data_IF_650696410027
#
_entry.id   IF_650696410027
#
_cell.length_a   1.000
_cell.length_b   1.000
_cell.length_c   1.000
_cell.angle_alpha   90.00
_cell.angle_beta   90.00
_cell.angle_gamma   90.00
#
_symmetry.space_group_name_H-M   'P 1'
#
loop_
_entity.id
_entity.type
_entity.pdbx_description
1 polymer ?
#
# COMPACT_ATOMS: atom_id res chain seq x y z
N UNK A 1 -25.75 -63.06 -0.37
CA UNK A 1 -27.48 -62.18 -0.03
C UNK A 1 -27.30 -61.24 -0.55
N UNK A 2 -28.31 -60.96 -0.97
CA UNK A 2 -28.70 -59.47 -1.37
C UNK A 2 -27.75 -58.20 -1.90
N UNK A 3 -27.63 -57.53 -3.07
CA UNK A 3 -28.71 -56.58 -3.80
C UNK A 3 -28.79 -55.08 -2.22
N UNK A 4 -29.02 -53.81 -2.78
CA UNK A 4 -28.53 -53.15 -3.77
C UNK A 4 -27.85 -52.05 -3.69
N UNK A 5 -27.27 -50.81 -4.47
CA UNK A 5 -28.07 -49.83 -5.29
C UNK A 5 -26.79 -48.85 -6.23
N UNK A 6 -26.55 -48.51 -7.37
CA UNK A 6 -26.26 -47.55 -7.87
C UNK A 6 -27.59 -46.71 -7.93
N UNK A 7 -27.71 -45.03 -7.79
CA UNK A 7 -28.90 -44.36 -7.84
C UNK A 7 -28.12 -42.78 -8.81
N UNK A 8 -28.39 -42.63 -9.74
CA UNK A 8 -28.29 -41.74 -10.70
C UNK A 8 -29.14 -39.82 -10.21
N UNK A 9 -28.46 -39.29 -10.06
CA UNK A 9 -29.53 -38.00 -10.12
C UNK A 9 -29.37 -37.31 -11.42
N UNK A 10 -31.24 -36.78 -11.75
CA UNK A 10 -31.12 -36.59 -13.32
C UNK A 10 -31.37 -35.13 -12.82
N UNK A 11 -31.45 -34.53 -14.27
CA UNK A 11 -31.88 -32.90 -14.33
C UNK A 11 -33.25 -32.72 -14.75
N UNK A 12 -33.94 -31.75 -13.86
CA UNK A 12 -35.13 -31.51 -14.18
C UNK A 12 -35.14 -29.81 -14.60
N UNK A 13 -35.70 -29.77 -15.70
CA UNK A 13 -35.79 -28.12 -15.94
C UNK A 13 -37.33 -28.37 -16.00
N UNK A 14 -37.72 -26.97 -15.54
CA UNK A 14 -39.41 -26.46 -15.23
C UNK A 14 -39.19 -25.45 -15.84
N UNK A 15 -40.11 -25.04 -17.37
CA UNK A 15 -40.50 -24.29 -18.02
C UNK A 15 -42.16 -23.68 -17.65
N UNK A 16 -42.04 -22.19 -17.24
CA UNK A 16 -43.23 -21.52 -17.31
C UNK A 16 -43.56 -20.50 -17.91
N UNK A 17 -44.44 -20.22 -18.71
CA UNK A 17 -44.47 -19.40 -20.27
C UNK A 17 -45.98 -18.88 -20.04
N UNK A 18 -46.26 -17.12 -20.23
CA UNK A 18 -47.18 -16.51 -20.62
C UNK A 18 -46.44 -15.32 -21.30
N UNK A 19 -46.22 -15.55 -22.41
CA UNK A 19 -47.42 -14.73 -23.84
C UNK A 19 -48.04 -13.06 -23.43
N UNK A 20 -46.53 -12.62 -25.01
CA UNK A 20 -47.31 -10.96 -25.13
C UNK A 20 -46.45 -11.21 -26.13
N UNK A 21 -47.43 -10.29 -27.13
CA UNK A 21 -47.01 -10.22 -28.87
C UNK A 21 -46.13 -8.66 -29.16
N UNK A 22 -45.75 -8.75 -30.15
CA UNK A 22 -45.62 -7.45 -30.96
C UNK A 22 -45.38 -5.95 -30.85
N UNK A 23 -44.58 -5.01 -31.07
CA UNK A 23 -44.33 -4.58 -32.77
C UNK A 23 -43.29 -3.78 -32.55
N UNK A 24 -42.15 -3.59 -33.37
CA UNK A 24 -41.28 -2.86 -33.73
C UNK A 24 -41.53 -0.98 -33.50
N UNK A 25 -40.70 -0.46 -32.95
CA UNK A 25 -40.47 0.89 -33.71
C UNK A 25 -38.92 1.31 -33.09
N UNK A 26 -39.08 2.39 -33.76
CA UNK A 26 -37.20 2.90 -34.08
C UNK A 26 -36.73 4.09 -32.81
N UNK A 27 -35.68 3.85 -32.72
CA UNK A 27 -34.48 4.63 -31.46
C UNK A 27 -35.13 5.87 -32.03
N UNK A 28 -34.85 7.03 -31.17
CA UNK A 28 -33.65 8.06 -31.14
C UNK A 28 -32.98 8.18 -29.71
N UNK A 29 -31.54 9.09 -30.06
CA UNK A 29 -30.71 9.01 -29.40
C UNK A 29 -31.41 9.77 -28.33
N UNK A 30 -30.52 8.90 -26.96
CA UNK A 30 -30.66 9.63 -25.74
C UNK A 30 -29.11 10.12 -25.72
N UNK A 31 -29.02 10.99 -24.87
CA UNK A 31 -27.53 11.93 -25.05
C UNK A 31 -27.32 11.41 -23.84
N UNK A 32 -25.92 10.79 -23.72
CA UNK A 32 -25.29 10.55 -22.38
C UNK A 32 -25.14 12.08 -21.17
N UNK A 33 -26.53 12.01 -20.75
CA UNK A 33 -26.22 13.12 -19.77
C UNK A 33 -25.13 12.88 -18.62
N UNK A 34 -23.86 13.27 -18.80
CA UNK A 34 -23.06 13.21 -17.25
C UNK A 34 -23.91 13.76 -16.19
N UNK A 35 -24.21 13.60 -15.27
CA UNK A 35 -24.48 13.38 -14.18
C UNK A 35 -23.40 14.02 -13.03
N UNK A 36 -22.65 15.11 -13.63
CA UNK A 36 -21.76 15.67 -12.28
C UNK A 36 -22.03 16.05 -11.33
N UNK A 37 -21.81 14.76 -10.28
CA UNK A 37 -22.17 14.42 -8.81
C UNK A 37 -22.53 16.11 -8.36
N UNK A 38 -23.25 16.38 -8.14
CA UNK A 38 -23.49 18.02 -6.98
C UNK A 38 -22.72 17.36 -5.54
N UNK A 39 -21.84 18.13 -5.05
CA UNK A 39 -21.24 17.64 -3.66
C UNK A 39 -21.98 17.14 -2.77
N UNK A 40 -21.76 16.12 -2.13
CA UNK A 40 -21.97 15.56 -1.10
C UNK A 40 -21.12 16.24 -0.69
N UNK A 41 -21.49 16.97 0.95
CA UNK A 41 -20.31 17.64 1.60
C UNK A 41 -19.16 16.59 2.31
N UNK A 42 -17.89 16.73 1.44
CA UNK A 42 -16.93 15.69 1.72
C UNK A 42 -16.12 16.45 3.20
N UNK A 43 -15.57 15.89 3.85
CA UNK A 43 -14.95 16.04 5.35
C UNK A 43 -13.65 15.81 5.20
N UNK A 44 -12.53 16.74 5.02
CA UNK A 44 -11.48 16.61 5.44
C UNK A 44 -11.20 17.39 6.61
N UNK A 45 -10.50 16.67 7.65
CA UNK A 45 -10.29 17.57 8.83
C UNK A 45 -8.62 17.28 8.95
N UNK A 46 -8.08 18.32 9.46
CA UNK A 46 -6.55 17.96 9.60
C UNK A 46 -6.48 17.84 10.61
N UNK A 47 -5.34 16.18 11.35
CA UNK A 47 -5.34 16.18 12.38
C UNK A 47 -4.18 16.47 12.86
N UNK A 48 -3.71 16.83 13.91
CA UNK A 48 -2.54 16.81 14.48
C UNK A 48 -1.70 15.67 15.53
N UNK A 49 -0.72 14.62 15.11
CA UNK A 49 -0.44 13.85 15.95
C UNK A 49 -0.18 14.32 16.97
N UNK A 50 -0.59 13.54 18.34
CA UNK A 50 0.05 13.61 19.89
C UNK A 50 0.55 12.14 20.15
N UNK A 51 1.49 12.24 21.27
CA UNK A 51 2.52 11.18 21.62
C UNK A 51 2.03 10.38 22.30
N UNK A 52 0.60 10.02 22.09
CA UNK A 52 -0.61 8.84 22.79
C UNK A 52 -0.94 8.26 21.48
N UNK A 53 -1.01 7.28 21.46
CA UNK A 53 -2.28 6.72 20.13
C UNK A 53 -3.25 6.71 20.23
N UNK A 54 -4.13 7.76 19.13
CA UNK A 54 -5.51 8.11 19.25
C UNK A 54 -6.18 7.16 17.92
N UNK A 55 -6.98 6.98 17.96
CA UNK A 55 -7.91 6.22 17.45
C UNK A 55 -8.67 7.08 16.81
N UNK A 56 -8.72 7.44 15.14
CA UNK A 56 -9.40 8.15 14.35
C UNK A 56 -10.90 7.78 14.23
N UNK A 57 -11.45 6.56 13.80
CA UNK A 57 -12.26 5.65 13.55
C UNK A 57 -11.61 3.95 13.52
N UNK A 58 -12.55 3.42 13.81
CA UNK A 58 -12.63 2.24 14.28
C UNK A 58 -11.27 0.73 13.54
N UNK A 59 -10.16 0.78 14.06
CA UNK A 59 -9.55 0.31 12.62
C UNK A 59 -8.01 1.19 12.34
N UNK A 60 -8.57 2.56 12.45
CA UNK A 60 -7.33 3.44 12.20
C UNK A 60 -6.80 4.55 13.62
N UNK A 61 -6.01 3.96 13.79
CA UNK A 61 -5.07 5.26 14.94
C UNK A 61 -3.91 5.85 14.49
N UNK A 62 -3.51 6.62 15.35
CA UNK A 62 -2.31 8.03 14.99
C UNK A 62 -1.49 7.90 15.94
N UNK A 63 -0.45 8.01 15.83
CA UNK A 63 0.34 8.90 16.97
C UNK A 63 1.76 9.49 16.01
N UNK A 64 2.33 10.19 17.03
CA UNK A 64 3.72 11.13 16.74
C UNK A 64 4.67 10.48 17.56
N UNK A 65 6.39 10.34 16.80
CA UNK A 65 7.53 9.51 17.62
C UNK A 65 7.87 10.62 16.85
N UNK A 66 9.17 11.11 18.13
CA UNK A 66 10.38 12.13 17.91
C UNK A 66 11.68 11.71 19.30
N UNK A 67 12.98 11.84 17.74
CA UNK A 67 13.98 10.68 18.63
C UNK A 67 14.53 10.01 17.98
N UNK A 68 15.59 9.43 18.64
CA UNK A 68 16.18 7.84 18.22
C UNK A 68 15.80 6.82 18.77
N UNK A 69 14.88 6.00 17.51
CA UNK A 69 14.46 4.83 17.58
C UNK A 69 15.50 3.67 17.39
N UNK A 70 16.64 3.51 17.23
CA UNK A 70 17.67 3.03 17.02
C UNK A 70 18.31 2.32 15.79
N UNK A 71 17.63 2.74 14.62
CA UNK A 71 17.48 2.53 13.19
C UNK A 71 18.74 2.97 12.87
N UNK A 72 19.78 3.85 13.28
CA UNK A 72 21.20 3.83 12.31
C UNK A 72 22.05 3.00 13.14
N UNK A 73 21.33 2.64 14.32
CA UNK A 73 22.73 1.00 15.02
C UNK A 73 21.63 -0.24 14.71
N UNK A 74 20.76 -0.07 14.03
CA UNK A 74 20.20 -1.43 13.10
C UNK A 74 21.11 -1.59 11.70
N UNK A 75 21.05 -0.17 11.24
CA UNK A 75 22.09 -0.22 9.78
C UNK A 75 23.38 -0.52 9.71
N UNK A 76 24.32 -0.29 11.25
CA UNK A 76 25.27 -0.35 11.20
C UNK A 76 25.99 -1.58 11.73
N UNK A 77 24.83 -2.63 12.23
CA UNK A 77 25.28 -3.90 12.74
C UNK A 77 25.19 -4.70 11.06
N UNK A 78 24.76 -4.10 10.47
CA UNK A 78 24.42 -4.64 8.74
C UNK A 78 23.31 -5.49 8.44
N UNK A 79 22.02 -4.60 9.87
CA UNK A 79 20.54 -4.77 8.83
C UNK A 79 20.04 -5.85 9.54
N UNK A 80 18.96 -7.24 8.77
CA UNK A 80 18.84 -8.37 8.87
C UNK A 80 18.56 -9.10 7.35
N UNK A 81 18.56 -10.11 7.29
CA UNK A 81 18.32 -10.68 6.30
C UNK A 81 16.82 -11.89 6.26
N UNK A 82 15.89 -10.96 7.23
CA UNK A 82 14.45 -11.91 7.37
C UNK A 82 13.89 -11.17 8.49
N UNK A 83 12.90 -10.81 8.13
CA UNK A 83 11.67 -10.66 9.59
C UNK A 83 12.24 -10.87 10.54
N UNK A 84 11.93 -12.14 10.92
CA UNK A 84 12.42 -12.38 12.72
C UNK A 84 14.16 -11.91 13.00
N UNK A 85 15.15 -11.65 11.82
CA UNK A 85 16.36 -10.93 12.66
C UNK A 85 16.34 -9.45 12.45
N UNK A 86 15.13 -8.61 12.45
CA UNK A 86 14.40 -7.66 12.25
C UNK A 86 13.91 -7.62 14.33
N UNK A 87 13.20 -8.53 14.01
CA UNK A 87 12.58 -8.74 15.85
C UNK A 87 13.38 -9.12 16.44
N UNK A 88 14.25 -10.19 16.40
CA UNK A 88 15.54 -9.93 17.63
C UNK A 88 16.24 -8.99 17.77
N UNK A 89 16.74 -8.23 17.10
CA UNK A 89 16.84 -6.53 17.03
C UNK A 89 15.81 -5.73 18.03
N UNK A 90 14.38 -5.51 17.55
CA UNK A 90 13.54 -5.02 18.59
C UNK A 90 13.54 -5.34 19.71
N UNK A 91 14.19 -6.92 19.85
CA UNK A 91 13.45 -7.52 20.98
C UNK A 91 14.75 -7.30 22.02
N UNK A 92 15.49 -7.06 21.40
CA UNK A 92 17.20 -6.88 21.94
C UNK A 92 16.98 -5.25 22.79
N UNK A 93 16.89 -4.20 22.06
CA UNK A 93 16.84 -2.88 22.30
C UNK A 93 15.41 -2.59 23.25
N UNK A 94 14.45 -3.07 22.79
CA UNK A 94 13.01 -2.70 24.16
C UNK A 94 13.15 -3.79 25.25
N UNK A 95 13.70 -2.65 26.77
CA UNK A 95 13.55 -3.76 27.55
C UNK A 95 12.74 -4.52 28.35
N UNK A 96 11.35 -4.42 27.51
CA UNK A 96 10.48 -5.49 27.67
C UNK A 96 10.76 -6.87 26.91
N UNK A 97 10.73 -7.95 27.26
CA UNK A 97 11.18 -9.37 26.52
C UNK A 97 9.59 -9.52 25.60
N UNK A 98 9.64 -8.88 24.54
CA UNK A 98 8.95 -9.06 23.27
C UNK A 98 8.82 -10.49 22.78
N UNK A 99 7.98 -11.51 22.55
CA UNK A 99 7.89 -12.45 22.37
C UNK A 99 7.97 -12.41 21.04
N UNK A 100 8.48 -13.36 20.17
CA UNK A 100 8.89 -13.53 18.71
C UNK A 100 7.60 -13.19 17.60
N UNK A 101 8.18 -12.09 17.48
CA UNK A 101 7.31 -11.47 16.36
C UNK A 101 7.09 -11.99 15.20
N UNK A 102 6.13 -12.05 14.39
CA UNK A 102 5.87 -12.80 13.73
C UNK A 102 5.42 -12.32 12.39
N UNK A 103 5.88 -11.65 11.11
CA UNK A 103 5.44 -11.23 10.13
C UNK A 103 4.60 -12.19 9.00
N UNK A 104 3.31 -11.89 8.95
CA UNK A 104 2.40 -12.75 7.86
C UNK A 104 1.07 -12.66 7.21
N UNK A 105 0.53 -13.39 6.31
CA UNK A 105 -0.72 -13.05 6.06
C UNK A 105 -1.00 -13.56 4.35
N UNK A 106 -2.18 -13.66 3.88
CA UNK A 106 -2.58 -13.68 2.75
C UNK A 106 -2.26 -13.42 1.80
N UNK A 107 -2.31 -13.04 0.16
CA UNK A 107 -2.15 -11.99 -0.46
C UNK A 107 -2.34 -10.74 -0.61
N UNK A 108 -1.74 -9.63 -0.67
CA UNK A 108 -2.44 -8.10 -0.36
C UNK A 108 -2.77 -7.39 -1.70
N UNK A 109 -3.43 -6.98 -2.29
CA UNK A 109 -3.90 -6.13 -3.17
C UNK A 109 -3.12 -4.60 -3.39
N UNK A 110 -2.76 -4.07 -3.97
CA UNK A 110 -2.36 -2.46 -4.07
C UNK A 110 -2.35 -1.97 -5.28
N UNK A 111 -2.64 -0.23 -5.45
CA UNK A 111 -2.50 0.13 -6.88
C UNK A 111 -1.96 1.70 -6.07
N UNK A 112 -1.26 2.31 -7.55
CA UNK A 112 -0.68 3.53 -6.96
C UNK A 112 -0.45 4.22 -8.44
N UNK A 113 -0.35 5.78 -8.47
CA UNK A 113 -0.57 6.71 -9.04
C UNK A 113 0.24 7.76 -8.87
N UNK A 114 1.25 7.80 -9.85
CA UNK A 114 1.96 9.30 -9.71
C UNK A 114 1.28 10.35 -10.70
N UNK A 115 0.80 11.84 -10.06
CA UNK A 115 0.39 12.51 -11.28
C UNK A 115 0.73 13.84 -11.01
N UNK A 116 0.83 14.73 -12.20
CA UNK A 116 1.08 16.20 -11.88
C UNK A 116 0.20 17.00 -11.03
N UNK A 117 0.27 18.01 -9.96
CA UNK A 117 -0.81 18.83 -9.80
C UNK A 117 -1.47 20.00 -10.20
N UNK A 118 -2.40 20.01 -10.13
CA UNK A 118 -3.28 21.22 -11.11
C UNK A 118 -2.49 22.45 -10.40
N UNK A 119 -2.69 22.07 -8.86
CA UNK A 119 -2.41 23.81 -7.85
C UNK A 119 -1.40 23.72 -8.56
N UNK A 120 0.22 22.83 -8.64
CA UNK A 120 1.40 23.02 -8.94
C UNK A 120 1.70 22.02 -7.68
N UNK A 121 3.12 21.24 -8.19
CA UNK A 121 3.84 20.23 -7.44
C UNK A 121 3.48 18.53 -8.21
N UNK A 122 3.55 17.73 -7.30
CA UNK A 122 2.96 16.94 -7.62
C UNK A 122 1.98 15.69 -6.83
N UNK A 123 1.52 14.80 -7.21
CA UNK A 123 1.07 13.91 -5.97
C UNK A 123 0.70 12.68 -5.99
N UNK A 124 0.93 11.70 -5.41
CA UNK A 124 1.44 10.38 -5.16
C UNK A 124 -0.23 10.25 -4.25
N UNK A 125 -1.13 8.96 -5.05
CA UNK A 125 -2.02 8.56 -4.80
C UNK A 125 -2.09 6.49 -4.46
N UNK A 126 -2.13 5.96 -3.24
CA UNK A 126 -2.05 4.59 -2.99
C UNK A 126 -3.08 4.30 -2.02
N UNK A 127 -3.28 2.69 -3.12
CA UNK A 127 -4.16 2.10 -2.24
C UNK A 127 -3.74 0.65 -1.71
N UNK A 128 -4.22 0.68 -0.39
CA UNK A 128 -3.82 -0.76 0.11
C UNK A 128 -5.00 -1.63 0.61
N UNK A 129 -5.04 -2.80 -0.25
CA UNK A 129 -6.24 -3.52 -0.22
C UNK A 129 -5.68 -5.04 0.54
N UNK A 130 -6.73 -5.48 1.42
CA UNK A 130 -6.32 -6.45 2.60
C UNK A 130 -7.91 -7.21 2.69
N UNK A 131 -7.73 -7.97 3.85
CA UNK A 131 -8.59 -8.66 5.14
C UNK A 131 -8.90 -7.61 6.06
N UNK A 132 -9.83 -6.76 6.64
CA UNK A 132 -10.16 -6.07 7.73
C UNK A 132 -9.18 -6.21 8.48
N UNK A 133 -8.23 -5.04 9.45
CA UNK A 133 -7.06 -4.98 9.84
C UNK A 133 -6.76 -3.71 10.49
N UNK A 134 -6.19 -3.77 11.43
CA UNK A 134 -5.89 -2.07 12.31
C UNK A 134 -4.83 -1.63 11.71
N UNK A 135 -4.69 -0.25 10.95
CA UNK A 135 -3.99 0.47 10.29
C UNK A 135 -3.46 1.35 11.60
N UNK A 136 -1.92 1.71 11.86
CA UNK A 136 -1.41 2.63 12.41
C UNK A 136 -0.43 3.70 11.76
N UNK A 137 -1.18 5.02 11.74
CA UNK A 137 -0.68 6.11 11.30
C UNK A 137 0.50 6.55 12.24
N UNK A 138 2.03 6.20 11.70
CA UNK A 138 3.28 7.28 12.69
C UNK A 138 3.41 8.02 11.40
N UNK A 139 3.72 9.75 12.11
CA UNK A 139 4.58 10.93 12.28
C UNK A 139 5.71 10.73 13.18
N UNK A 140 7.03 10.78 12.65
CA UNK A 140 7.96 10.22 13.23
C UNK A 140 9.02 11.53 12.63
N UNK A 141 9.68 12.24 13.74
CA UNK A 141 11.07 12.65 13.45
C UNK A 141 12.05 12.84 14.44
N UNK A 142 12.63 11.30 13.32
CA UNK A 142 14.52 10.78 13.77
C UNK A 142 15.38 11.81 14.43
N UNK A 143 16.33 11.64 15.52
CA UNK A 143 17.29 12.77 16.16
C UNK A 143 18.49 12.37 14.34
N UNK A 144 18.01 11.36 13.38
CA UNK A 144 19.16 11.19 12.55
C UNK A 144 18.08 11.16 11.03
N UNK A 145 18.01 11.93 10.19
CA UNK A 145 17.01 11.34 8.87
C UNK A 145 16.05 12.17 8.76
N UNK A 146 15.23 12.56 7.34
CA UNK A 146 13.99 13.22 7.91
C UNK A 146 12.86 13.01 8.41
N UNK A 147 12.10 13.62 8.51
CA UNK A 147 10.70 13.79 9.39
C UNK A 147 9.32 12.82 8.12
N UNK A 148 8.83 12.18 8.74
CA UNK A 148 7.73 11.52 7.94
C UNK A 148 6.52 11.09 8.27
N UNK A 149 5.46 10.73 7.23
CA UNK A 149 4.67 10.21 7.58
C UNK A 149 4.17 8.67 6.83
N UNK A 150 3.92 7.72 7.80
CA UNK A 150 4.28 6.29 7.22
C UNK A 150 3.10 5.48 7.80
N UNK A 151 2.39 4.72 6.87
CA UNK A 151 1.82 3.49 7.62
C UNK A 151 1.92 1.76 7.64
N UNK A 152 1.41 1.48 8.73
CA UNK A 152 1.43 -0.21 8.99
C UNK A 152 0.51 -1.00 9.30
N UNK A 153 0.54 -2.10 8.58
CA UNK A 153 -0.66 -2.73 9.43
C UNK A 153 -0.43 -3.62 10.85
N UNK A 154 -1.47 -3.30 11.89
CA UNK A 154 -0.34 -3.68 12.81
C UNK A 154 -0.76 -5.68 13.22
N UNK A 155 -1.99 -5.68 12.58
CA UNK A 155 -2.10 -7.33 12.17
C UNK A 155 -1.13 -8.33 11.73
N UNK A 156 0.12 -7.49 11.28
CA UNK A 156 1.32 -7.98 10.56
C UNK A 156 1.95 -8.11 11.47
N UNK A 157 2.13 -7.62 12.75
CA UNK A 157 3.21 -7.46 13.93
C UNK A 157 2.69 -8.42 15.02
N UNK A 158 2.57 -9.96 14.95
CA UNK A 158 2.32 -10.59 15.95
C UNK A 158 3.42 -11.53 16.99
N UNK A 159 3.41 -10.77 17.96
CA UNK A 159 4.33 -10.67 19.01
C UNK A 159 4.15 -12.14 19.59
N UNK A 160 4.34 -13.49 19.08
CA UNK A 160 4.01 -14.96 19.64
C UNK A 160 2.93 -14.99 19.98
N UNK A 161 1.99 -14.71 19.82
CA UNK A 161 0.64 -14.79 20.26
C UNK A 161 0.46 -13.55 21.43
N UNK A 162 1.60 -12.91 22.31
CA UNK A 162 0.74 -11.45 22.44
C UNK A 162 0.45 -10.84 21.43
N UNK A 163 -0.59 -9.74 21.98
CA UNK A 163 -1.39 -8.91 21.16
C UNK A 163 -0.09 -7.24 21.49
N UNK A 164 0.25 -7.05 20.89
CA UNK A 164 1.20 -5.61 20.38
C UNK A 164 0.32 -4.23 21.16
N UNK A 165 -1.07 -4.17 21.01
CA UNK A 165 -1.93 -3.26 21.31
C UNK A 165 -1.61 -2.92 23.15
N UNK A 166 -0.85 -4.28 23.85
CA UNK A 166 -0.77 -4.59 25.23
C UNK A 166 0.66 -3.89 25.80
N UNK A 167 1.41 -3.39 24.41
CA UNK A 167 2.83 -2.82 24.61
C UNK A 167 2.29 -1.29 25.07
N UNK A 168 3.50 -0.41 25.92
CA UNK A 168 3.29 1.12 25.83
C UNK A 168 3.29 1.69 24.40
N UNK A 169 2.80 2.78 24.33
CA UNK A 169 2.47 3.52 22.55
C UNK A 169 3.25 3.76 22.16
N UNK A 170 4.38 4.28 23.05
CA UNK A 170 6.00 4.79 22.24
C UNK A 170 6.38 3.23 21.73
N UNK A 171 5.91 2.39 22.34
CA UNK A 171 6.94 0.93 22.01
C UNK A 171 5.99 0.20 20.62
N UNK A 172 5.04 0.64 20.53
CA UNK A 172 4.03 0.15 19.54
C UNK A 172 4.63 1.21 18.24
N UNK A 173 5.08 2.47 18.62
CA UNK A 173 5.31 3.56 17.39
C UNK A 173 6.67 3.05 17.27
N UNK A 174 7.76 2.58 18.08
CA UNK A 174 8.91 2.25 17.68
C UNK A 174 8.74 0.90 17.09
N UNK A 175 7.80 -0.18 17.07
CA UNK A 175 7.99 -1.22 16.21
C UNK A 175 7.42 -1.32 14.79
N UNK A 176 6.18 -0.62 14.68
CA UNK A 176 5.68 -0.03 13.54
C UNK A 176 6.83 0.91 12.37
N UNK A 177 7.20 1.61 12.81
CA UNK A 177 8.23 2.07 12.68
C UNK A 177 9.49 1.41 11.48
N UNK A 178 9.68 0.02 12.34
CA UNK A 178 10.56 -1.02 11.31
C UNK A 178 9.49 -1.92 10.12
N UNK A 179 8.51 -1.42 10.43
CA UNK A 179 6.98 -2.57 9.64
C UNK A 179 6.35 -1.45 8.79
N UNK A 180 6.89 -0.32 8.07
CA UNK A 180 6.23 0.83 7.31
C UNK A 180 5.71 -0.25 6.15
N UNK A 181 4.45 0.00 5.26
CA UNK A 181 3.86 -0.39 3.88
C UNK A 181 4.30 0.88 2.92
N UNK A 182 3.95 1.86 3.53
CA UNK A 182 3.79 2.93 2.76
C UNK A 182 4.25 4.56 2.99
N UNK A 183 4.42 5.46 3.13
CA UNK A 183 4.47 6.88 3.40
C UNK A 183 5.70 7.98 2.40
N UNK A 184 5.32 9.23 3.04
CA UNK A 184 6.32 10.53 2.18
C UNK A 184 6.70 10.78 3.27
N UNK A 185 8.17 11.12 3.27
CA UNK A 185 8.62 12.50 4.02
C UNK A 185 8.88 13.63 3.88
N UNK A 186 9.37 14.63 4.05
CA UNK A 186 9.40 16.03 4.60
C UNK A 186 10.43 16.76 3.13
N UNK A 187 10.80 15.64 2.46
CA UNK A 187 11.78 16.20 1.07
C UNK A 187 10.45 16.13 0.13
N UNK A 188 9.41 15.22 0.59
CA UNK A 188 8.04 15.18 -0.70
C UNK A 188 8.39 13.95 -1.35
N UNK A 189 9.41 12.76 -0.94
CA UNK A 189 9.35 11.58 -1.76
C UNK A 189 8.46 10.58 -0.99
N UNK A 190 7.94 9.92 -1.96
CA UNK A 190 6.92 8.73 -1.25
C UNK A 190 7.32 7.32 -2.00
N UNK A 191 7.17 6.62 -1.03
CA UNK A 191 7.65 5.30 -1.38
C UNK A 191 5.74 3.92 -0.54
N UNK A 192 5.82 3.54 -1.61
CA UNK A 192 5.17 2.43 -0.94
C UNK A 192 5.22 0.54 -1.79
N UNK A 193 5.26 -0.65 -0.82
CA UNK A 193 5.41 -1.76 -1.43
C UNK A 193 3.74 -2.17 -1.70
N UNK A 194 4.10 -2.67 -2.65
CA UNK A 194 2.89 -3.89 -3.78
C UNK A 194 3.41 -5.06 -3.68
N UNK A 195 2.31 -5.86 -3.50
CA UNK A 195 2.66 -7.42 -3.54
C UNK A 195 2.18 -7.51 -5.51
N UNK A 196 3.38 -8.65 -5.90
CA UNK A 196 2.50 -9.81 -6.91
C UNK A 196 2.32 -11.21 -6.62
N UNK A 197 1.61 -11.30 -7.29
CA UNK A 197 1.43 -12.85 -7.79
C UNK A 197 2.21 -13.50 -8.34
N UNK A 198 2.91 -13.79 -7.55
CA UNK A 198 4.38 -14.61 -8.20
C UNK A 198 4.71 -15.88 -7.05
N UNK A 199 5.11 -16.93 -7.18
CA UNK A 199 5.82 -17.98 -6.59
C UNK A 199 7.11 -17.59 -5.50
N UNK A 200 7.99 -17.03 -7.04
CA UNK A 200 9.27 -16.87 -6.16
C UNK A 200 9.18 -15.74 -5.18
N UNK A 201 10.66 -15.34 -4.50
CA UNK A 201 10.76 -14.32 -3.27
C UNK A 201 12.13 -13.64 -3.74
N UNK A 202 12.43 -12.65 -3.08
CA UNK A 202 13.54 -11.67 -3.52
C UNK A 202 14.72 -12.17 -2.18
N UNK A 203 15.54 -12.70 -2.22
CA UNK A 203 16.20 -13.22 -1.90
C UNK A 203 18.20 -13.39 -2.31
N UNK A 204 18.12 -11.89 -1.55
CA UNK A 204 20.20 -11.40 -2.45
C UNK A 204 20.95 -11.71 -1.56
N UNK A 205 22.28 -12.31 -1.51
CA UNK A 205 23.56 -12.74 -0.86
C UNK A 205 24.80 -12.43 -1.77
N UNK A 206 25.65 -11.48 -0.76
CA UNK A 206 26.71 -10.93 -1.31
C UNK A 206 27.45 -10.56 -0.82
N UNK A 207 28.52 -9.10 -0.56
CA UNK A 207 29.35 -8.84 0.86
C UNK A 207 28.53 -7.30 1.10
N UNK A 208 27.51 -7.00 0.60
CA UNK A 208 26.22 -6.14 1.47
C UNK A 208 26.12 -6.28 2.80
N UNK A 209 25.44 -4.87 3.73
CA UNK A 209 24.92 -5.25 4.58
C UNK A 209 22.91 -5.66 3.69
N UNK A 210 22.20 -6.29 4.71
CA UNK A 210 21.28 -6.70 4.59
C UNK A 210 19.87 -6.01 4.75
N UNK A 211 18.80 -6.13 4.07
CA UNK A 211 17.60 -5.39 4.29
C UNK A 211 16.69 -6.28 3.97
N UNK A 212 15.57 -5.78 4.98
CA UNK A 212 13.87 -6.48 4.57
C UNK A 212 13.17 -5.32 3.60
N UNK A 213 12.12 -5.90 3.75
CA UNK A 213 11.42 -5.07 2.77
C UNK A 213 10.72 -4.13 3.44
N UNK A 214 9.94 -4.14 4.53
CA UNK A 214 9.28 -2.72 5.44
C UNK A 214 11.12 -1.87 5.95
N UNK A 215 11.95 -2.41 6.39
CA UNK A 215 13.39 -1.59 7.19
C UNK A 215 13.73 -1.05 5.34
N UNK A 216 13.90 -1.55 4.27
CA UNK A 216 14.27 -0.82 3.26
C UNK A 216 13.15 0.52 2.97
N UNK A 217 11.44 0.16 3.10
CA UNK A 217 10.75 1.70 3.16
C UNK A 217 11.78 2.68 4.54
N UNK A 218 11.40 2.24 5.37
CA UNK A 218 12.16 3.01 6.65
C UNK A 218 13.56 3.74 6.02
N UNK A 219 14.78 3.05 5.46
CA UNK A 219 15.47 3.80 5.12
C UNK A 219 15.57 4.47 3.78
N UNK A 220 14.46 4.10 3.24
CA UNK A 220 14.54 5.48 2.20
C UNK A 220 13.60 6.67 2.78
N UNK A 221 12.86 6.05 3.65
CA UNK A 221 11.86 7.36 4.01
C UNK A 221 12.65 8.61 4.86
N UNK A 222 13.46 7.61 5.94
CA UNK A 222 14.73 8.22 6.71
C UNK A 222 16.24 8.95 5.26
N UNK A 223 16.46 8.65 4.40
CA UNK A 223 17.83 8.54 3.61
C UNK A 223 17.37 9.84 2.72
N UNK A 224 16.21 9.28 1.78
CA UNK A 224 15.92 9.25 0.27
C UNK A 224 15.26 10.95 0.03
N UNK A 225 15.87 12.03 -0.13
CA UNK A 225 14.89 13.07 -0.77
C UNK A 225 14.64 13.25 -2.34
N UNK A 226 14.77 12.40 -2.73
CA UNK A 226 14.09 12.10 -4.22
C UNK A 226 14.72 10.29 -4.89
N UNK A 227 13.65 9.88 -6.18
CA UNK A 227 13.97 8.88 -6.44
C UNK A 227 15.41 8.47 -7.14
N UNK A 228 16.66 9.04 -7.34
CA UNK A 228 18.06 8.93 -7.87
C UNK A 228 18.76 8.41 -5.99
N UNK A 229 18.77 9.16 -5.43
CA UNK A 229 18.88 8.82 -4.05
C UNK A 229 17.58 7.46 -3.36
N UNK A 230 16.93 7.45 -3.40
CA UNK A 230 16.64 6.11 -3.21
C UNK A 230 16.86 4.77 -3.76
N UNK A 231 17.19 4.72 -5.47
CA UNK A 231 17.70 3.79 -5.93
C UNK A 231 18.94 3.94 -6.03
N UNK A 232 19.77 4.50 -4.76
CA UNK A 232 21.36 4.48 -4.71
C UNK A 232 21.06 3.37 -3.62
N UNK A 233 20.00 3.99 -3.14
CA UNK A 233 20.12 3.13 -1.30
C UNK A 233 19.96 2.03 -1.54
N UNK A 234 18.80 1.49 -2.47
CA UNK A 234 18.67 0.18 -2.60
C UNK A 234 19.83 -0.76 -3.26
N UNK A 235 20.46 0.19 -3.98
CA UNK A 235 21.91 -0.44 -4.76
C UNK A 235 22.60 -0.73 -3.93
N UNK A 236 22.61 -0.30 -2.65
CA UNK A 236 23.68 -0.41 -1.67
C UNK A 236 23.65 -1.65 -0.33
N UNK A 237 22.85 -2.26 -0.37
CA UNK A 237 22.08 -3.64 -0.07
C UNK A 237 21.82 -4.39 -0.30
N UNK A 238 21.60 -5.89 0.12
CA UNK A 238 21.14 -7.21 -0.41
C UNK A 238 19.49 -7.31 0.12
N UNK A 239 19.02 -7.35 -1.04
CA UNK A 239 17.38 -7.20 -0.23
C UNK A 239 16.48 -8.34 -0.26
N UNK A 240 15.95 -8.37 0.99
CA UNK A 240 15.31 -9.61 1.37
C UNK A 240 13.21 -9.54 0.91
N UNK A 241 12.83 -9.90 1.10
CA UNK A 241 11.31 -10.22 0.69
C UNK A 241 10.79 -10.74 1.92
N UNK A 242 10.58 -9.48 3.11
CA UNK A 242 9.43 -9.78 4.01
C UNK A 242 8.14 -11.08 3.70
N UNK A 243 7.74 -11.65 4.75
CA UNK A 243 6.69 -12.46 4.34
C UNK A 243 7.14 -13.75 3.29
N UNK A 244 8.23 -13.71 3.10
CA UNK A 244 8.32 -14.37 1.41
C UNK A 244 7.55 -14.22 0.78
N UNK A 245 6.86 -13.08 0.28
CA UNK A 245 5.84 -12.63 -0.64
C UNK A 245 7.09 -12.14 -1.77
N UNK A 246 6.65 -12.37 -3.18
CA UNK A 246 7.00 -11.36 -4.23
C UNK A 246 6.64 -10.30 -4.33
N UNK A 247 7.04 -9.08 -4.34
CA UNK A 247 6.70 -7.78 -3.98
C UNK A 247 7.69 -6.82 -5.01
N UNK A 248 7.13 -5.41 -5.21
CA UNK A 248 8.09 -4.35 -5.85
C UNK A 248 7.39 -3.23 -5.38
N UNK A 249 8.69 -2.11 -5.43
CA UNK A 249 8.91 -0.91 -4.59
C UNK A 249 7.85 0.30 -5.55
N UNK A 250 6.57 0.98 -5.24
CA UNK A 250 6.51 2.25 -6.30
C UNK A 250 6.93 3.35 -5.46
N UNK A 251 7.83 4.56 -6.42
CA UNK A 251 8.41 5.32 -5.45
C UNK A 251 7.90 6.73 -6.37
N UNK A 252 8.14 7.85 -5.75
CA UNK A 252 7.90 8.76 -6.30
C UNK A 252 8.06 10.11 -5.84
N UNK A 253 8.85 11.12 -6.62
CA UNK A 253 9.13 12.23 -5.59
C UNK A 253 8.60 14.04 -5.75
N UNK A 254 9.04 14.91 -5.40
CA UNK A 254 8.71 16.46 -5.64
C UNK A 254 8.90 16.61 -6.93
N UNK A 255 9.90 16.20 -7.71
CA UNK A 255 10.69 16.86 -9.15
C UNK A 255 9.27 16.51 -9.83
N UNK A 256 8.40 14.66 -9.80
CA UNK A 256 7.77 14.58 -10.13
C UNK A 256 8.16 13.17 -11.16
N UNK A 257 9.24 12.93 -10.65
CA UNK A 257 10.38 10.98 -11.50
C UNK A 257 8.95 10.30 -10.56
N UNK A 258 8.85 9.26 -11.23
CA UNK A 258 7.73 8.12 -10.64
C UNK A 258 8.49 6.41 -11.55
N UNK A 259 8.75 5.64 -10.46
CA UNK A 259 9.49 4.21 -11.03
C UNK A 259 8.96 3.65 -10.09
N UNK A 260 8.94 2.00 -10.76
CA UNK A 260 8.92 0.75 -10.19
C UNK A 260 10.18 0.32 -10.37
N UNK A 261 10.53 -0.33 -8.59
CA UNK A 261 11.84 -1.16 -8.40
C UNK A 261 11.16 -2.52 -8.20
N UNK A 262 11.73 -3.44 -9.10
CA UNK A 262 11.74 -4.83 -9.37
C UNK A 262 12.76 -5.74 -9.21
N UNK A 263 12.51 -6.63 -8.61
CA UNK A 263 13.74 -7.73 -8.71
C UNK A 263 13.14 -9.08 -8.65
N UNK A 264 14.19 -9.48 -10.35
CA UNK A 264 14.04 -10.31 -11.26
C UNK A 264 15.49 -11.33 -11.52
N UNK A 265 15.30 -12.27 -11.32
CA UNK A 265 16.30 -13.11 -10.83
C UNK A 265 17.29 -12.57 -9.89
N UNK A 266 16.97 -12.17 -8.33
CA UNK A 266 17.57 -11.77 -7.56
C UNK A 266 18.33 -9.99 -8.13
N UNK A 267 17.49 -9.43 -9.69
CA UNK A 267 18.72 -8.26 -10.25
C UNK A 267 17.51 -7.14 -10.16
N UNK A 268 18.02 -5.56 -8.88
CA UNK A 268 17.14 -4.95 -9.49
C UNK A 268 17.12 -4.23 -10.77
N UNK A 269 15.64 -4.04 -11.39
CA UNK A 269 15.11 -3.61 -12.32
C UNK A 269 14.19 -2.34 -12.14
N UNK A 270 14.42 -0.89 -12.63
CA UNK A 270 13.92 0.25 -12.71
C UNK A 270 12.83 0.26 -13.91
N UNK A 271 12.01 0.56 -13.77
CA UNK A 271 11.07 0.58 -14.80
C UNK A 271 9.89 2.14 -14.02
N UNK A 272 10.37 3.33 -15.17
CA UNK A 272 9.63 4.55 -15.28
C UNK A 272 8.49 4.54 -15.48
N UNK A 273 7.48 4.75 -14.62
CA UNK A 273 6.06 4.29 -14.81
C UNK A 273 5.23 5.39 -13.94
N UNK A 274 3.80 6.04 -14.20
CA UNK A 274 3.28 7.02 -13.63
C UNK A 274 2.03 5.71 -12.79
N UNK A 275 1.96 4.53 -12.84
CA UNK A 275 1.22 4.00 -12.49
C UNK A 275 1.53 2.41 -11.86
N UNK A 276 1.62 1.63 -11.07
CA UNK A 276 1.76 0.22 -10.24
C UNK A 276 0.20 -0.30 -9.65
N UNK A 277 -0.05 -1.49 -9.88
CA UNK A 277 -0.57 -2.46 -9.37
C UNK A 277 -0.17 -3.59 -9.28
N UNK A 278 -0.47 -4.75 -8.83
CA UNK A 278 0.19 -6.12 -8.45
C UNK A 278 0.98 -7.14 -9.93
N UNK A 279 1.30 -6.43 -11.05
CA UNK A 279 1.85 -7.57 -11.85
C UNK A 279 3.04 -6.95 -12.38
N UNK A 280 4.10 -7.97 -12.67
CA UNK A 280 5.70 -7.03 -13.00
C UNK A 280 5.21 -6.13 -14.24
N UNK A 281 5.93 -4.83 -14.47
CA UNK A 281 5.95 -4.08 -15.45
C UNK A 281 7.43 -3.39 -16.09
N UNK A 282 8.13 -4.29 -15.60
CA UNK A 282 9.67 -4.58 -16.12
C UNK A 282 9.56 -5.67 -17.10
N UNK A 283 10.68 -4.92 -18.43
CA UNK A 283 10.53 -5.79 -19.86
C UNK A 283 11.26 -7.09 -19.86
N UNK A 284 10.97 -8.31 -19.19
CA UNK A 284 11.67 -8.86 -19.25
C UNK A 284 10.72 -10.45 -19.38
N UNK A 285 11.34 -11.84 -18.94
CA UNK A 285 10.58 -13.19 -18.62
C UNK A 285 9.04 -13.15 -18.24
N UNK A 286 9.44 -12.13 -17.22
CA UNK A 286 8.21 -11.54 -15.65
C UNK A 286 7.08 -11.18 -16.17
N UNK A 287 7.19 -10.06 -17.15
CA UNK A 287 6.60 -8.95 -17.65
C UNK A 287 4.75 -9.86 -17.85
N UNK A 288 4.31 -8.63 -16.81
CA UNK A 288 3.00 -9.54 -17.18
C UNK A 288 2.49 -10.26 -16.34
N UNK A 289 3.25 -10.85 -15.44
CA UNK A 289 2.61 -12.06 -14.43
C UNK A 289 2.13 -11.24 -13.38
N UNK A 290 1.11 -11.90 -12.90
CA UNK A 290 -0.06 -11.34 -12.15
C UNK A 290 -1.24 -11.29 -12.15
N UNK A 291 -2.50 -10.85 -11.53
CA UNK A 291 -3.82 -10.90 -11.19
C UNK A 291 -4.46 -10.15 -12.26
N UNK A 292 -5.51 -10.79 -13.43
CA UNK A 292 -6.32 -10.47 -14.35
C UNK A 292 -6.71 -8.81 -13.74
N UNK A 293 -7.21 -8.92 -12.45
CA UNK A 293 -7.74 -7.74 -11.45
C UNK A 293 -6.69 -6.64 -11.77
N UNK A 294 -5.73 -7.14 -11.49
CA UNK A 294 -3.94 -6.46 -11.22
C UNK A 294 -3.88 -5.51 -12.78
N UNK A 295 -4.37 -5.89 -13.51
CA UNK A 295 -4.08 -5.47 -15.10
C UNK A 295 -5.67 -4.84 -15.11
N UNK A 296 -6.45 -4.62 -15.29
CA UNK A 296 -8.12 -4.04 -14.85
C UNK A 296 -7.91 -3.13 -13.90
N UNK A 297 -7.36 -2.99 -13.64
CA UNK A 297 -7.11 -1.71 -12.40
C UNK A 297 -5.80 -0.93 -13.13
N UNK A 298 -4.71 -1.27 -13.25
CA UNK A 298 -4.04 -0.59 -14.42
C UNK A 298 -4.54 -0.01 -15.44
N UNK A 299 -5.10 -0.40 -16.38
CA UNK A 299 -6.13 -0.20 -17.55
C UNK A 299 -6.79 0.92 -16.94
N UNK A 300 -8.02 0.94 -15.64
CA UNK A 300 -8.54 1.95 -15.40
C UNK A 300 -7.52 3.12 -15.24
N UNK A 301 -6.57 3.03 -14.46
CA UNK A 301 -5.70 4.23 -14.07
C UNK A 301 -4.81 4.70 -14.84
N UNK A 302 -4.28 3.98 -16.26
CA UNK A 302 -3.66 4.46 -17.13
C UNK A 302 -5.00 5.27 -18.31
N UNK A 303 -5.94 4.67 -18.57
CA UNK A 303 -7.22 5.32 -19.12
C UNK A 303 -7.46 6.85 -18.28
N UNK A 304 -7.47 6.81 -17.06
CA UNK A 304 -7.96 8.08 -16.49
C UNK A 304 -6.84 9.18 -16.65
N UNK A 305 -5.56 8.98 -16.65
CA UNK A 305 -4.14 9.54 -16.97
C UNK A 305 -3.89 10.47 -18.79
N UNK A 306 -4.31 9.06 -18.97
CA UNK A 306 -4.84 9.49 -20.78
C UNK A 306 -6.12 10.35 -20.94
N UNK A 307 -6.81 10.80 -19.84
CA UNK A 307 -7.95 11.86 -19.89
C UNK A 307 -7.70 12.96 -19.17
N UNK A 308 -6.82 12.73 -18.64
CA UNK A 308 -6.40 14.21 -17.73
C UNK A 308 -4.80 14.04 -17.20
N UNK A 309 -3.96 14.89 -17.61
CA UNK A 309 -2.58 15.13 -17.73
C UNK A 309 -2.15 15.73 -16.18
N UNK A 310 -3.08 16.52 -15.80
CA UNK A 310 -2.57 16.90 -14.30
C UNK A 310 -4.18 16.86 -13.65
N UNK A 311 -4.18 16.15 -12.21
CA UNK A 311 -5.53 16.21 -11.39
C UNK A 311 -5.34 16.90 -10.14
N UNK A 312 -5.92 17.36 -9.37
CA UNK A 312 -6.46 17.76 -8.12
C UNK A 312 -6.45 16.59 -6.91
N UNK A 313 -6.15 16.86 -5.76
CA UNK A 313 -6.26 15.59 -5.07
C UNK A 313 -7.63 15.01 -4.99
N UNK A 314 -8.82 15.69 -5.18
CA UNK A 314 -9.85 15.07 -5.35
C UNK A 314 -10.15 14.03 -6.50
N UNK A 315 -9.52 14.75 -7.26
CA UNK A 315 -9.35 13.47 -8.71
C UNK A 315 -8.57 12.64 -8.38
N UNK A 316 -7.38 12.66 -7.88
CA UNK A 316 -6.15 11.65 -7.19
C UNK A 316 -7.49 10.77 -6.45
N UNK A 317 -8.39 11.00 -5.18
CA UNK A 317 -8.94 10.46 -4.49
C UNK A 317 -10.31 9.84 -5.23
N UNK A 318 -10.72 10.13 -6.17
CA UNK A 318 -11.78 9.95 -7.48
C UNK A 318 -10.89 8.91 -8.58
N UNK A 319 -9.72 8.90 -8.68
CA UNK A 319 -9.18 7.58 -9.02
C UNK A 319 -8.52 6.26 -8.27
N UNK A 320 -8.47 6.87 -7.23
CA UNK A 320 -8.18 5.58 -6.00
C UNK A 320 -9.39 4.76 -5.66
N UNK A 321 -10.76 5.85 -5.93
CA UNK A 321 -11.87 5.41 -5.64
C UNK A 321 -12.40 4.42 -6.84
N UNK A 322 -12.18 4.42 -8.24
CA UNK A 322 -12.20 3.59 -9.09
C UNK A 322 -11.80 2.26 -9.18
N UNK A 323 -10.10 1.84 -8.80
CA UNK A 323 -9.93 0.84 -8.14
C UNK A 323 -9.95 -0.02 -7.02
N UNK A 324 -11.00 0.54 -6.01
CA UNK A 324 -11.13 -0.35 -4.92
C UNK A 324 -11.79 -1.11 -4.89
N UNK A 325 -11.21 -2.17 -3.83
CA UNK A 325 -11.93 -3.73 -3.99
C UNK A 325 -13.24 -4.00 -4.09
N UNK A 326 -14.57 -2.97 -3.50
CA UNK A 326 -15.44 -3.16 -3.59
C UNK A 326 -16.24 -3.27 -5.38
N UNK A 327 -15.51 -2.32 -5.72
CA UNK A 327 -15.91 -2.01 -6.84
C UNK A 327 -15.64 -3.50 -8.61
N UNK A 328 -14.42 -4.76 -7.48
CA UNK A 328 -14.44 -5.66 -8.27
C UNK A 328 -15.11 -6.56 -7.65
N UNK A 329 -15.94 -7.23 -6.40
CA UNK A 329 -17.04 -8.01 -5.74
C UNK A 329 -16.22 -8.96 -5.15
N UNK A 330 -15.20 -8.54 -4.83
CA UNK A 330 -14.18 -9.95 -3.91
C UNK A 330 -14.48 -9.89 -2.91
N UNK A 331 -14.04 -10.24 -1.71
CA UNK A 331 -13.94 -10.40 -0.38
C UNK A 331 -13.10 -9.21 0.88
N UNK A 332 -11.30 -9.22 0.61
CA UNK A 332 -11.16 -8.46 0.15
C UNK A 332 -11.45 -6.89 0.39
N UNK A 333 -11.07 -5.63 1.39
CA UNK A 333 -11.18 -4.56 0.80
C UNK A 333 -9.91 -3.35 0.51
N UNK A 334 -10.28 -2.25 0.42
CA UNK A 334 -9.32 -1.74 0.07
C UNK A 334 -9.28 -1.05 1.54
N UNK A 335 -8.46 -1.58 2.84
CA UNK A 335 -8.30 -1.19 4.02
C UNK A 335 -7.88 0.65 4.34
N UNK A 336 -6.95 0.91 3.29
CA UNK A 336 -6.62 2.24 3.30
C UNK A 336 -6.62 3.36 1.48
N UNK A 337 -6.72 4.38 0.98
CA UNK A 337 -6.14 5.28 0.73
C UNK A 337 -5.58 6.25 1.17
N UNK A 338 -4.66 6.85 0.18
CA UNK A 338 -3.96 8.04 0.20
C UNK A 338 -3.75 8.39 -0.57
N UNK A 339 -4.09 10.16 -0.11
CA UNK A 339 -3.43 10.82 -1.75
C UNK A 339 -2.91 11.88 -0.74
N UNK A 340 -1.16 12.16 -1.27
CA UNK A 340 -0.12 12.22 -0.83
C UNK A 340 0.52 13.73 -1.79
N UNK A 341 0.32 14.72 -1.09
CA UNK A 341 0.40 15.97 -1.83
C UNK A 341 2.13 16.32 -1.55
N UNK A 342 2.73 16.03 -2.47
CA UNK A 342 4.28 15.92 -2.27
C UNK A 342 4.75 17.15 -2.58
N UNK A 343 4.24 18.54 -2.71
CA UNK A 343 5.05 19.83 -2.29
C UNK A 343 4.32 20.46 -1.23
N UNK A 344 3.31 20.30 -0.52
CA UNK A 344 2.39 20.56 0.74
C UNK A 344 2.86 19.68 1.74
N UNK A 345 3.17 18.40 1.38
CA UNK A 345 3.71 17.36 2.41
C UNK A 345 3.16 17.06 3.32
N UNK A 346 1.33 17.16 2.58
CA UNK A 346 0.43 16.62 3.46
C UNK A 346 -0.33 15.01 3.25
N UNK A 347 -0.26 14.92 3.60
CA UNK A 347 -1.49 13.18 3.49
C UNK A 347 -2.74 13.12 4.08
N UNK A 348 -3.63 12.90 3.08
CA UNK A 348 -4.97 12.75 3.10
C UNK A 348 -5.21 11.18 2.53
N UNK A 349 -5.81 10.43 4.57
CA UNK A 349 -6.12 9.46 4.25
C UNK A 349 -7.64 9.40 4.39
N UNK A 350 -7.70 7.88 3.29
CA UNK A 350 -9.28 7.59 3.80
C UNK A 350 -9.77 6.41 3.83
N UNK A 351 -9.91 5.55 4.87
CA UNK A 351 -9.92 4.43 5.39
C UNK A 351 -11.46 3.58 4.87
N UNK A 352 -11.36 2.21 4.49
CA UNK A 352 -12.18 1.10 4.25
C UNK A 352 -13.02 1.79 3.05
N UNK A 353 -12.80 2.66 2.36
CA UNK A 353 -13.53 2.79 1.24
C UNK A 353 -14.28 3.91 1.40
N UNK A 354 -14.57 4.69 3.02
CA UNK A 354 -15.27 5.86 3.05
C UNK A 354 -14.23 7.24 2.72
N UNK A 355 -14.40 7.47 1.31
CA UNK A 355 -13.93 8.45 0.54
C UNK A 355 -14.74 10.11 0.67
N UNK A 356 -15.97 9.51 1.86
CA UNK A 356 -16.58 11.04 1.80
C UNK A 356 -15.65 11.36 3.28
N UNK A 357 -15.42 10.91 4.46
CA UNK A 357 -14.30 11.32 5.34
C UNK A 357 -12.63 11.05 5.33
N UNK A 358 -12.22 12.40 5.22
CA UNK A 358 -10.62 12.02 4.62
C UNK A 358 -10.15 12.84 6.00
N UNK A 359 -8.70 12.13 6.44
CA UNK A 359 -7.63 12.39 7.64
C UNK A 359 -6.12 13.39 6.93
N UNK A 360 -5.98 14.48 7.23
CA UNK A 360 -5.11 14.98 6.68
C UNK A 360 -3.48 15.49 7.62
N UNK A 361 -2.95 14.93 7.64
CA UNK A 361 -1.68 14.62 8.62
C UNK A 361 -0.07 15.34 7.44
N UNK A 362 -0.07 16.32 8.10
CA UNK A 362 1.49 16.71 7.94
C UNK A 362 2.83 16.24 8.44
N UNK A 363 3.45 16.44 7.19
CA UNK A 363 4.79 15.95 8.07
C UNK A 363 5.48 16.90 8.65
N UNK A 364 6.25 17.24 9.66
CA UNK A 364 6.74 18.33 10.82
C UNK A 364 7.58 18.12 11.60
#
# INVERSE_FOLDING_TARGET
MKKKIYMAFMMALILGTVVGCEENTKTPENTVQTETAKGEDMVKEKVEPGTEITELEEGLSLVRYEGDYGFGSFLEQGGAVSDEGVVEYLSSQLTSSIPELLFGGNPFGCSTLSVKNTDGGYLFGRNFDWDACNALIISSKPDNGYASVSTVNMDFIQAGGLDISKLPDMAQAIIGLYAPLDGMNEEGFAVSVNMIEDSDTIEQNTDKPDITTTTAIRLLLDQAANVEEALNLLSQYDFHASMGMMIHLALSDAEGNSVVVEYVNNQMIVTETPVVTNFYLSAGEKYGIGTSQSHTRYDILNETLEKQESMTETDVRNALDSVSKDNFGEFESTEWSIVMNQETKELTYYHRENYKQGYTISVE
#
